data_IF_179334520470
#
_entry.id   IF_179334520470
#
_cell.length_a   1.000
_cell.length_b   1.000
_cell.length_c   1.000
_cell.angle_alpha   90.00
_cell.angle_beta   90.00
_cell.angle_gamma   90.00
#
_symmetry.space_group_name_H-M   'P 1'
#
loop_
_entity.id
_entity.type
_entity.pdbx_description
1 polymer ?
#
# COMPACT_ATOMS: atom_id res chain seq x y z
N UNK A 1 33.55 3.98 -42.47
CA UNK A 1 33.85 3.91 -41.19
C UNK A 1 33.29 5.20 -39.75
N UNK A 2 31.77 4.98 -40.44
CA UNK A 2 31.64 6.30 -39.34
C UNK A 2 30.05 5.44 -38.62
N UNK A 3 30.07 3.54 -39.18
CA UNK A 3 28.47 3.34 -38.94
C UNK A 3 28.78 2.30 -37.92
N UNK A 4 29.79 1.63 -37.51
CA UNK A 4 30.26 0.45 -36.88
C UNK A 4 29.74 1.30 -35.32
N UNK A 5 30.72 2.39 -35.34
CA UNK A 5 30.28 2.81 -33.28
C UNK A 5 29.39 3.66 -33.28
N UNK A 6 28.16 3.70 -34.25
CA UNK A 6 26.93 4.13 -33.84
C UNK A 6 26.07 3.03 -33.39
N UNK A 7 26.24 1.96 -33.94
CA UNK A 7 25.47 0.49 -33.12
C UNK A 7 25.84 0.24 -31.88
N UNK A 8 27.29 0.34 -31.64
CA UNK A 8 27.69 -0.29 -30.19
C UNK A 8 27.02 0.86 -28.96
N UNK A 9 27.06 1.72 -29.37
CA UNK A 9 25.97 2.72 -28.67
C UNK A 9 25.30 2.65 -28.35
N UNK A 10 24.04 2.14 -29.32
CA UNK A 10 22.63 1.26 -28.66
C UNK A 10 22.95 0.03 -27.81
N UNK A 11 24.22 -0.61 -27.92
CA UNK A 11 23.97 -2.09 -27.31
C UNK A 11 24.51 -2.16 -26.28
N UNK A 12 24.83 -0.89 -25.36
CA UNK A 12 25.36 -0.40 -24.05
C UNK A 12 24.19 -0.52 -23.57
N UNK A 13 22.79 -0.96 -23.70
CA UNK A 13 21.46 -1.13 -22.86
C UNK A 13 22.28 -1.89 -21.73
N UNK A 14 22.34 -0.75 -21.08
CA UNK A 14 22.49 -1.64 -19.57
C UNK A 14 21.18 -2.30 -19.13
N UNK A 15 21.76 -3.91 -18.65
CA UNK A 15 20.73 -5.12 -18.81
C UNK A 15 19.74 -4.48 -17.51
N UNK A 16 19.05 -4.35 -18.00
CA UNK A 16 17.38 -3.82 -16.74
C UNK A 16 17.70 -4.83 -15.97
N UNK A 17 18.22 -4.77 -14.48
CA UNK A 17 18.39 -5.34 -13.29
C UNK A 17 16.80 -5.81 -12.97
N UNK A 18 16.30 -6.63 -13.12
CA UNK A 18 14.96 -6.76 -12.81
C UNK A 18 15.17 -7.27 -11.03
N UNK A 19 14.41 -6.73 -10.56
CA UNK A 19 14.21 -6.62 -8.77
C UNK A 19 13.78 -8.27 -8.29
N UNK A 20 13.14 -8.82 -9.07
CA UNK A 20 12.70 -10.33 -8.25
C UNK A 20 12.00 -10.91 -9.61
N UNK A 21 12.48 -11.78 -9.85
CA UNK A 21 12.34 -12.83 -11.35
C UNK A 21 11.44 -14.16 -10.37
N UNK A 22 10.68 -14.86 -11.71
CA UNK A 22 10.03 -16.11 -11.06
C UNK A 22 11.05 -16.98 -11.84
N UNK A 23 12.00 -18.05 -10.57
CA UNK A 23 12.84 -18.56 -11.02
C UNK A 23 12.37 -19.69 -11.78
N UNK A 24 11.27 -20.34 -11.60
CA UNK A 24 10.57 -21.47 -12.08
C UNK A 24 10.26 -21.28 -13.89
N UNK A 25 10.48 -19.72 -14.22
CA UNK A 25 10.83 -19.42 -15.73
C UNK A 25 11.87 -20.56 -16.15
N UNK A 26 12.89 -20.33 -15.53
CA UNK A 26 13.87 -21.31 -16.28
C UNK A 26 14.29 -22.31 -16.57
N UNK A 27 13.23 -22.87 -15.92
CA UNK A 27 12.88 -24.50 -16.11
C UNK A 27 12.14 -24.92 -17.20
N UNK A 28 11.82 -23.72 -17.04
CA UNK A 28 10.51 -24.25 -18.97
C UNK A 28 11.75 -24.71 -20.28
N UNK A 29 11.20 -25.33 -21.05
CA UNK A 29 11.78 -25.73 -22.31
C UNK A 29 12.22 -24.79 -23.10
N UNK A 30 11.70 -23.85 -22.87
CA UNK A 30 11.89 -22.88 -23.90
C UNK A 30 12.33 -21.38 -22.79
N UNK A 31 12.79 -21.88 -21.78
CA UNK A 31 13.42 -20.24 -21.06
C UNK A 31 14.58 -19.91 -21.73
N UNK A 32 15.32 -19.42 -22.65
CA UNK A 32 16.15 -18.63 -23.75
C UNK A 32 14.90 -17.56 -24.65
N UNK A 33 13.93 -18.28 -24.79
CA UNK A 33 12.97 -17.45 -24.87
C UNK A 33 12.13 -16.26 -24.35
N UNK A 34 12.17 -16.67 -22.98
CA UNK A 34 11.15 -15.90 -22.22
C UNK A 34 11.72 -14.49 -21.68
N UNK A 35 13.38 -14.08 -22.07
CA UNK A 35 13.70 -12.94 -21.86
C UNK A 35 13.08 -12.11 -22.80
N UNK A 36 13.24 -12.18 -23.46
CA UNK A 36 13.03 -10.92 -25.03
C UNK A 36 11.20 -11.20 -24.84
N UNK A 37 10.37 -11.70 -24.93
CA UNK A 37 9.10 -12.21 -24.61
C UNK A 37 8.62 -11.31 -23.33
N UNK A 38 9.34 -11.29 -22.10
CA UNK A 38 9.13 -10.77 -20.98
C UNK A 38 9.05 -9.13 -20.97
N UNK A 39 10.88 -9.01 -21.86
CA UNK A 39 11.10 -7.70 -22.14
C UNK A 39 9.92 -6.36 -23.19
N UNK A 40 9.67 -7.37 -24.12
CA UNK A 40 8.15 -6.63 -25.10
C UNK A 40 7.33 -6.80 -24.81
N UNK A 41 6.76 -7.95 -23.51
CA UNK A 41 5.35 -7.19 -23.31
C UNK A 41 5.31 -6.51 -21.95
N UNK A 42 6.48 -6.29 -21.25
CA UNK A 42 6.46 -4.91 -20.59
C UNK A 42 6.35 -4.01 -20.99
N UNK A 43 7.50 -3.86 -21.84
CA UNK A 43 7.34 -2.77 -23.02
C UNK A 43 5.87 -2.13 -23.32
N UNK A 44 5.28 -3.25 -23.66
CA UNK A 44 3.66 -3.25 -24.58
C UNK A 44 2.79 -2.20 -23.35
N UNK A 45 3.05 -3.34 -22.24
CA UNK A 45 2.25 -2.30 -20.42
C UNK A 45 2.71 -1.42 -20.37
N UNK A 46 3.83 -0.66 -20.41
CA UNK A 46 4.19 0.41 -20.07
C UNK A 46 3.68 1.44 -21.07
N UNK A 47 4.03 1.31 -22.14
CA UNK A 47 3.89 2.41 -23.44
C UNK A 47 2.28 2.44 -23.27
N UNK A 48 1.53 1.47 -23.84
CA UNK A 48 0.19 1.45 -23.53
C UNK A 48 -0.71 2.26 -22.08
N UNK A 49 -0.25 1.38 -21.05
CA UNK A 49 -1.29 2.19 -19.96
C UNK A 49 -0.71 3.68 -19.49
N UNK A 50 0.68 4.43 -20.38
CA UNK A 50 0.71 5.60 -20.46
C UNK A 50 0.17 6.23 -21.12
N UNK A 51 0.12 5.97 -22.65
CA UNK A 51 -1.02 6.77 -23.50
C UNK A 51 -2.43 6.40 -22.54
N UNK A 52 -3.02 5.42 -22.32
CA UNK A 52 -4.32 5.19 -21.67
C UNK A 52 -5.38 6.38 -20.50
N UNK A 53 -3.57 6.11 -19.44
CA UNK A 53 -4.04 6.95 -18.47
C UNK A 53 -3.66 8.73 -19.19
N UNK A 54 -2.74 9.02 -19.73
CA UNK A 54 -2.78 10.29 -20.57
C UNK A 54 -3.63 10.41 -21.50
N UNK A 55 -4.47 9.63 -22.23
CA UNK A 55 -5.78 9.90 -23.00
C UNK A 55 -7.25 9.64 -22.06
N UNK A 56 -6.97 9.56 -20.93
CA UNK A 56 -8.10 9.57 -20.08
C UNK A 56 -9.07 8.24 -20.29
N UNK A 57 -8.52 7.46 -21.24
CA UNK A 57 -8.92 6.07 -21.57
C UNK A 57 -9.49 5.10 -20.57
N UNK A 58 -9.88 5.30 -19.11
CA UNK A 58 -10.44 4.25 -17.98
C UNK A 58 -10.54 3.01 -18.75
N UNK A 59 -11.57 3.26 -19.59
CA UNK A 59 -12.24 2.19 -20.53
C UNK A 59 -11.58 1.97 -22.42
N UNK A 60 -11.64 1.55 -22.83
CA UNK A 60 -11.03 -0.32 -22.10
C UNK A 60 -9.52 -0.06 -22.02
N UNK A 61 -8.85 1.18 -22.79
CA UNK A 61 -7.28 1.05 -22.16
C UNK A 61 -6.86 0.55 -21.31
N UNK A 62 -6.72 1.15 -19.88
CA UNK A 62 -6.46 1.67 -18.68
C UNK A 62 -6.71 -0.15 -18.15
N UNK A 63 -8.17 -0.27 -18.06
CA UNK A 63 -8.46 -1.44 -17.98
C UNK A 63 -7.53 -2.73 -18.19
N UNK A 64 -7.84 -3.04 -19.58
CA UNK A 64 -6.94 -3.93 -20.32
C UNK A 64 -5.70 -4.10 -20.37
N UNK A 65 -4.69 -2.96 -20.16
CA UNK A 65 -3.20 -2.84 -19.59
C UNK A 65 -3.27 -3.03 -18.16
N UNK A 66 -3.47 -2.98 -17.37
CA UNK A 66 -3.80 -2.79 -15.87
C UNK A 66 -3.96 -4.51 -15.75
N UNK A 67 -4.78 -5.24 -16.07
CA UNK A 67 -5.09 -6.77 -16.10
C UNK A 67 -3.67 -7.18 -17.02
N UNK A 68 -3.21 -6.76 -17.80
CA UNK A 68 -1.87 -7.36 -18.21
C UNK A 68 -0.52 -7.54 -17.64
N UNK A 69 -1.14 -5.99 -16.73
CA UNK A 69 0.39 -6.00 -15.92
C UNK A 69 -0.02 -7.31 -14.76
N UNK A 70 -1.00 -7.58 -13.92
CA UNK A 70 -1.23 -8.37 -13.13
C UNK A 70 -0.86 -9.77 -13.55
N UNK A 71 -1.43 -9.72 -14.67
CA UNK A 71 -0.54 -11.57 -15.60
C UNK A 71 0.65 -11.27 -15.77
N UNK A 72 0.96 -10.37 -15.98
CA UNK A 72 2.86 -10.34 -16.34
C UNK A 72 3.51 -10.75 -14.42
N UNK A 73 2.95 -9.68 -13.26
CA UNK A 73 3.14 -10.14 -12.38
C UNK A 73 3.28 -11.52 -11.41
N UNK A 74 2.13 -11.80 -11.73
CA UNK A 74 2.38 -13.15 -11.53
C UNK A 74 2.92 -14.60 -12.67
N UNK A 75 3.28 -14.11 -13.41
CA UNK A 75 3.98 -15.21 -14.14
C UNK A 75 5.50 -15.13 -14.26
N UNK A 76 6.03 -13.61 -14.74
CA UNK A 76 7.65 -12.72 -14.57
C UNK A 76 8.10 -12.41 -13.45
N UNK A 77 7.14 -12.31 -12.17
CA UNK A 77 7.54 -11.73 -11.02
C UNK A 77 7.54 -10.20 -11.35
N UNK A 78 8.93 -9.87 -10.60
CA UNK A 78 8.81 -8.09 -10.76
C UNK A 78 10.15 -8.40 -11.55
N UNK A 79 9.95 -8.50 -12.79
CA UNK A 79 10.71 -8.64 -14.02
C UNK A 79 10.72 -7.05 -14.81
N UNK A 80 11.46 -6.10 -14.09
CA UNK A 80 11.11 -5.00 -14.21
C UNK A 80 12.08 -3.94 -13.13
N UNK A 81 12.80 -2.79 -13.84
CA UNK A 81 13.83 -2.28 -13.06
C UNK A 81 12.93 -1.51 -11.66
N UNK A 82 13.81 -1.40 -10.62
CA UNK A 82 13.42 -0.38 -9.19
C UNK A 82 12.69 0.90 -9.74
N UNK A 83 13.36 1.33 -10.66
CA UNK A 83 13.03 2.66 -10.92
C UNK A 83 11.04 2.98 -11.82
N UNK A 84 10.98 1.49 -12.83
CA UNK A 84 9.93 1.17 -13.19
C UNK A 84 8.78 0.50 -11.85
N UNK A 85 9.24 -0.14 -10.88
CA UNK A 85 8.27 -0.37 -10.06
C UNK A 85 7.67 0.89 -9.18
N UNK A 86 8.87 1.56 -8.60
CA UNK A 86 8.36 2.89 -7.81
C UNK A 86 7.41 3.49 -9.02
N UNK A 87 7.67 4.13 -10.11
CA UNK A 87 6.60 4.70 -10.93
C UNK A 87 5.68 3.68 -11.38
N UNK A 88 5.13 2.43 -11.51
CA UNK A 88 3.83 1.81 -11.49
C UNK A 88 3.09 1.97 -9.83
N UNK A 89 3.91 2.06 -8.88
CA UNK A 89 3.37 2.31 -7.48
C UNK A 89 2.49 3.38 -7.86
N UNK A 90 3.62 4.34 -7.69
CA UNK A 90 2.77 5.91 -8.24
C UNK A 90 1.69 5.75 -8.76
N UNK A 91 2.05 5.51 -10.33
CA UNK A 91 0.48 5.70 -11.31
C UNK A 91 -0.79 4.99 -10.51
N UNK A 92 0.03 3.74 -10.30
CA UNK A 92 -1.36 3.25 -9.55
C UNK A 92 -2.31 3.45 -8.68
N UNK A 93 -1.06 4.60 -7.05
CA UNK A 93 -1.94 5.32 -6.18
C UNK A 93 -2.60 6.55 -6.55
N UNK A 94 -1.86 7.02 -7.81
CA UNK A 94 -2.55 8.58 -7.95
C UNK A 94 -4.10 8.03 -9.10
N UNK A 95 -4.07 6.62 -9.73
CA UNK A 95 -5.10 6.05 -10.01
C UNK A 95 -6.56 5.81 -8.83
N UNK A 96 -5.81 5.58 -7.84
CA UNK A 96 -6.90 5.02 -6.92
C UNK A 96 -7.60 6.54 -6.22
N UNK A 97 -6.43 7.67 -6.34
CA UNK A 97 -7.16 8.63 -5.73
C UNK A 97 -8.24 9.88 -6.54
N UNK A 98 -7.99 9.39 -7.99
CA UNK A 98 -9.04 9.77 -9.14
C UNK A 98 -10.49 10.14 -7.94
N UNK A 99 -10.79 11.49 -8.28
CA UNK A 99 -12.28 11.97 -7.32
C UNK A 99 -13.46 11.12 -8.46
N UNK A 100 -14.19 10.62 -8.03
CA UNK A 100 -15.38 9.94 -8.34
C UNK A 100 -15.55 9.21 -9.57
N UNK A 101 -13.61 8.08 -9.52
CA UNK A 101 -13.55 7.19 -10.34
C UNK A 101 -15.03 5.93 -10.38
N UNK A 102 -15.08 5.35 -11.40
CA UNK A 102 -15.72 4.15 -10.73
C UNK A 102 -15.40 3.35 -9.73
N UNK A 103 -16.32 2.73 -8.85
CA UNK A 103 -15.69 2.02 -7.60
C UNK A 103 -15.46 0.35 -8.63
N UNK A 104 -15.72 -0.24 -9.57
CA UNK A 104 -15.02 -1.47 -9.98
C UNK A 104 -13.69 -0.73 -10.39
N UNK A 105 -12.65 -0.04 -11.04
CA UNK A 105 -11.77 0.73 -11.68
C UNK A 105 -10.82 0.88 -10.25
N UNK A 106 -11.20 1.91 -8.83
CA UNK A 106 -10.57 1.80 -7.79
C UNK A 106 -10.16 0.34 -7.35
N UNK A 107 -11.32 -0.66 -7.45
CA UNK A 107 -11.19 -1.94 -7.01
C UNK A 107 -9.93 -2.77 -7.76
N UNK A 108 -9.74 -2.41 -9.10
CA UNK A 108 -8.59 -2.83 -10.29
C UNK A 108 -7.25 -2.05 -9.74
N UNK A 109 -7.47 -1.23 -9.65
CA UNK A 109 -6.46 -0.49 -9.25
C UNK A 109 -5.64 -1.12 -7.71
N UNK A 110 -6.40 -0.76 -6.73
CA UNK A 110 -6.11 -1.30 -5.29
C UNK A 110 -5.52 -2.70 -5.00
N UNK A 111 -6.10 -3.51 -6.42
CA UNK A 111 -5.59 -5.09 -6.25
C UNK A 111 -3.87 -4.93 -7.06
N UNK A 112 -3.92 -4.32 -8.38
CA UNK A 112 -2.37 -4.14 -8.37
C UNK A 112 -2.00 -3.54 -7.64
N UNK A 113 -1.78 -2.72 -6.87
CA UNK A 113 -1.17 -1.83 -6.25
C UNK A 113 -0.75 -2.59 -4.96
N UNK A 114 -1.51 -3.26 -4.20
CA UNK A 114 -1.31 -4.71 -3.78
C UNK A 114 -0.42 -5.58 -4.00
N UNK A 115 -1.03 -6.05 -5.42
CA UNK A 115 0.56 -6.55 -6.24
C UNK A 115 1.84 -6.04 -6.38
N UNK A 116 2.35 -5.32 -6.19
CA UNK A 116 3.01 -4.30 -6.68
C UNK A 116 3.74 -4.13 -5.08
N UNK A 117 3.12 -4.06 -3.97
CA UNK A 117 3.62 -3.89 -2.74
C UNK A 117 4.06 -5.02 -1.96
N UNK A 118 3.28 -6.38 -2.58
CA UNK A 118 3.21 -7.44 -1.62
C UNK A 118 4.65 -7.69 -1.57
N UNK A 119 5.76 -7.65 -1.90
CA UNK A 119 7.46 -8.00 -1.43
C UNK A 119 8.39 -6.95 -1.33
N UNK A 120 7.36 -6.97 0.31
CA UNK A 120 7.83 -4.88 1.22
C UNK A 120 9.90 -5.33 1.00
N UNK A 121 10.42 -5.91 0.82
CA UNK A 121 11.74 -6.29 1.02
C UNK A 121 12.40 -5.44 -0.82
N UNK A 122 11.72 -5.23 -1.29
CA UNK A 122 12.32 -4.69 -2.55
C UNK A 122 12.33 -3.38 -2.62
N UNK A 123 11.35 -2.48 -1.48
CA UNK A 123 11.70 -1.29 -1.70
C UNK A 123 11.61 -0.37 -0.35
N UNK A 124 12.80 0.12 0.08
CA UNK A 124 12.90 0.85 0.93
C UNK A 124 11.61 2.15 1.43
N UNK A 125 11.65 2.77 2.40
CA UNK A 125 10.66 3.55 3.02
C UNK A 125 11.44 4.49 2.28
N UNK A 126 13.10 4.48 2.20
CA UNK A 126 13.12 6.12 1.39
C UNK A 126 13.41 6.00 0.36
N UNK A 127 12.50 4.98 -0.73
CA UNK A 127 12.86 4.67 -2.22
C UNK A 127 11.53 5.41 -2.75
N UNK A 128 10.71 5.25 -1.46
CA UNK A 128 8.99 5.49 -1.67
C UNK A 128 8.39 5.94 -0.92
N UNK A 129 7.96 7.52 -1.05
CA UNK A 129 7.01 7.75 0.10
C UNK A 129 5.59 8.33 -0.17
N UNK A 130 4.66 7.93 0.08
CA UNK A 130 3.39 7.77 0.04
C UNK A 130 2.39 8.90 0.71
N UNK A 131 1.58 9.97 0.37
CA UNK A 131 1.08 10.36 1.67
C UNK A 131 -0.58 10.17 1.81
N UNK A 132 -0.65 9.62 3.14
CA UNK A 132 -2.24 9.44 4.21
C UNK A 132 -3.03 9.60 3.69
N UNK A 133 -3.06 10.89 3.66
CA UNK A 133 -4.37 12.12 3.56
C UNK A 133 -5.37 11.61 2.08
N UNK A 134 -4.58 11.64 0.94
CA UNK A 134 -4.94 11.25 -0.11
C UNK A 134 -6.37 10.09 -0.05
N UNK A 135 -5.58 9.18 0.75
CA UNK A 135 -6.27 7.63 0.91
C UNK A 135 -7.42 7.49 2.05
N UNK A 136 -7.14 8.63 2.91
CA UNK A 136 -8.10 8.57 4.08
C UNK A 136 -9.64 9.18 3.26
N UNK A 137 -8.99 10.30 2.41
CA UNK A 137 -10.34 11.30 2.11
C UNK A 137 -10.71 9.99 0.63
N UNK A 138 -10.26 9.35 0.53
CA UNK A 138 -10.88 8.13 -0.33
C UNK A 138 -11.79 7.40 0.00
N UNK A 139 -11.08 6.39 1.30
CA UNK A 139 -11.58 5.28 2.09
C UNK A 139 -13.10 6.25 2.57
N UNK A 140 -13.20 7.72 3.36
CA UNK A 140 -14.21 7.98 3.54
C UNK A 140 -15.47 8.28 2.96
N UNK A 141 -14.78 8.78 1.57
CA UNK A 141 -16.08 9.09 0.42
C UNK A 141 -16.34 7.56 -0.18
N UNK A 142 -15.98 6.61 -0.07
CA UNK A 142 -16.64 5.13 -0.16
C UNK A 142 -17.27 4.83 0.72
N UNK A 143 -16.79 4.91 1.78
CA UNK A 143 -17.56 4.49 2.72
C UNK A 143 -19.22 4.90 3.19
N UNK A 144 -19.06 6.47 3.32
CA UNK A 144 -20.22 6.98 3.43
C UNK A 144 -20.91 7.05 1.54
N UNK A 145 -20.57 7.13 0.64
CA UNK A 145 -21.87 6.18 -0.59
C UNK A 145 -21.99 5.39 -0.31
N UNK A 146 -21.25 4.05 0.27
CA UNK A 146 -22.02 2.75 0.83
C UNK A 146 -23.02 2.92 1.20
N UNK A 147 -22.71 4.05 2.56
CA UNK A 147 -24.17 3.91 3.49
C UNK A 147 -25.04 4.62 3.37
N UNK A 148 -24.69 6.40 2.25
CA UNK A 148 -25.82 7.19 2.14
C UNK A 148 -26.71 6.57 1.05
N UNK A 149 -26.12 5.94 -0.03
CA UNK A 149 -26.58 5.35 -1.25
C UNK A 149 -28.15 4.76 -1.15
N UNK A 150 -28.83 4.93 -1.93
CA UNK A 150 -30.46 4.16 -1.96
C UNK A 150 -30.22 2.90 -2.57
N UNK A 151 -29.37 2.50 -2.82
CA UNK A 151 -28.88 1.27 -3.65
C UNK A 151 -28.84 1.58 -5.10
N UNK A 152 -28.31 3.41 -5.59
CA UNK A 152 -27.67 3.36 -6.47
C UNK A 152 -26.55 3.33 -6.91
N UNK A 153 -25.03 2.89 -5.69
CA UNK A 153 -23.92 2.55 -6.62
C UNK A 153 -24.18 1.22 -5.42
N UNK A 154 -24.00 0.19 -6.16
CA UNK A 154 -23.45 -1.39 -5.71
C UNK A 154 -22.00 -1.18 -5.74
N UNK A 155 -21.44 -1.41 -4.58
CA UNK A 155 -20.22 -1.45 -4.62
C UNK A 155 -20.00 -3.23 -4.31
N UNK A 156 -19.02 -3.92 -4.93
CA UNK A 156 -19.23 -5.42 -4.41
C UNK A 156 -18.70 -5.37 -2.59
N UNK A 157 -18.88 -6.64 -2.27
CA UNK A 157 -19.18 -6.84 -1.06
C UNK A 157 -17.42 -6.80 -0.74
N UNK A 158 -16.78 -7.00 -1.10
CA UNK A 158 -14.94 -7.22 -1.02
C UNK A 158 -14.28 -5.88 -1.16
N UNK A 159 -15.11 -4.86 -1.85
CA UNK A 159 -14.60 -3.29 -1.91
C UNK A 159 -13.65 -2.49 -1.15
N UNK A 160 -14.36 -2.38 0.29
CA UNK A 160 -13.64 -1.64 1.13
C UNK A 160 -12.65 -2.54 1.79
N UNK A 161 -12.62 -4.06 2.18
CA UNK A 161 -11.60 -4.78 2.50
C UNK A 161 -10.36 -5.12 1.48
N UNK A 162 -10.51 -4.91 -0.09
CA UNK A 162 -9.62 -4.91 -1.01
C UNK A 162 -8.81 -3.36 -1.14
N UNK A 163 -9.53 -2.08 -0.75
CA UNK A 163 -9.04 -0.67 -0.66
C UNK A 163 -7.98 -0.76 0.91
N UNK A 164 -8.91 -1.04 1.79
CA UNK A 164 -8.41 -1.08 3.22
C UNK A 164 -6.85 -2.03 3.15
N UNK A 165 -7.23 -3.04 2.19
CA UNK A 165 -6.12 -3.71 2.67
C UNK A 165 -4.83 -3.57 1.52
N UNK A 166 -4.97 -2.47 0.53
CA UNK A 166 -4.00 -2.00 -0.59
C UNK A 166 -3.79 -0.77 0.47
N UNK A 167 -4.52 0.02 1.49
CA UNK A 167 -3.88 1.59 2.61
C UNK A 167 -3.03 0.71 3.28
N UNK A 168 -3.13 -0.70 3.80
CA UNK A 168 -2.39 -1.25 4.91
C UNK A 168 -1.07 -1.65 4.02
N UNK A 169 -0.55 -1.59 3.27
CA UNK A 169 0.49 -1.89 2.34
C UNK A 169 1.00 -0.89 2.19
N UNK A 170 0.47 0.19 1.69
CA UNK A 170 0.80 1.38 1.57
C UNK A 170 1.64 2.29 2.68
N UNK A 171 0.82 1.87 4.14
CA UNK A 171 1.52 2.36 5.20
C UNK A 171 2.70 2.35 5.72
N UNK A 172 3.24 1.31 4.93
CA UNK A 172 4.89 0.98 5.33
C UNK A 172 5.75 2.46 4.44
N UNK A 173 4.99 2.39 3.73
CA UNK A 173 6.02 3.96 2.92
C UNK A 173 5.34 5.33 3.09
N UNK A 174 4.82 5.68 4.49
CA UNK A 174 4.14 6.37 4.99
C UNK A 174 5.21 7.58 5.52
N UNK A 175 5.26 9.08 5.59
CA UNK A 175 7.06 9.86 6.05
C UNK A 175 6.22 9.49 7.79
N UNK A 176 7.13 9.54 8.51
CA UNK A 176 7.55 9.45 10.20
C UNK A 176 6.45 10.53 10.62
N UNK A 177 6.53 11.65 9.81
CA UNK A 177 5.92 13.30 9.94
C UNK A 177 4.15 13.31 10.31
N UNK A 178 3.65 12.09 9.58
CA UNK A 178 1.89 11.64 9.27
C UNK A 178 1.72 11.01 10.92
N UNK A 179 2.68 10.61 11.69
CA UNK A 179 2.06 10.13 12.77
C UNK A 179 1.54 11.27 13.78
N UNK A 180 2.12 12.32 13.44
CA UNK A 180 1.50 13.83 14.24
C UNK A 180 0.55 14.19 13.79
N UNK A 181 0.41 14.69 12.24
CA UNK A 181 -1.05 14.70 11.48
C UNK A 181 -2.33 13.67 11.89
N UNK A 182 -1.51 12.43 11.76
CA UNK A 182 -2.82 11.42 11.91
C UNK A 182 -3.64 11.74 13.47
N UNK A 183 -2.77 11.97 14.55
CA UNK A 183 -2.83 11.54 15.77
C UNK A 183 -3.94 13.11 16.17
N UNK A 184 -3.14 14.49 15.54
CA UNK A 184 -3.67 15.79 15.75
C UNK A 184 -5.17 15.56 14.91
N UNK A 185 -5.88 14.83 14.00
CA UNK A 185 -6.83 14.85 13.48
C UNK A 185 -7.82 13.74 14.32
N UNK A 186 -7.35 12.39 14.78
CA UNK A 186 -8.39 11.87 15.70
C UNK A 186 -7.72 11.03 16.92
N UNK A 187 -7.23 12.04 17.68
CA UNK A 187 -7.11 11.60 19.40
C UNK A 187 -8.04 12.54 19.79
N UNK A 188 -8.42 13.57 18.92
CA UNK A 188 -9.90 14.06 19.87
C UNK A 188 -11.58 12.47 19.94
N UNK A 189 -11.12 12.19 19.22
CA UNK A 189 -12.48 11.32 19.13
C UNK A 189 -12.09 9.82 20.11
N UNK A 190 -10.90 10.20 20.84
CA UNK A 190 -10.78 8.94 22.17
C UNK A 190 -11.18 8.93 23.14
N UNK A 191 -12.88 8.59 22.92
CA UNK A 191 -13.39 8.84 24.51
C UNK A 191 -13.99 7.85 24.58
N UNK A 192 -13.94 7.21 25.65
CA UNK A 192 -14.21 5.48 26.25
C UNK A 192 -16.00 5.64 26.25
N UNK A 193 -16.39 6.43 26.84
CA UNK A 193 -17.75 6.84 26.90
C UNK A 193 -18.71 7.12 25.44
N UNK A 194 -17.98 7.71 24.23
CA UNK A 194 -18.86 7.25 23.04
C UNK A 194 -17.93 6.43 22.00
N UNK A 195 -18.34 4.77 22.15
CA UNK A 195 -17.82 3.80 21.57
C UNK A 195 -17.74 3.92 20.22
N UNK A 196 -18.76 4.58 19.23
CA UNK A 196 -18.81 4.86 17.83
C UNK A 196 -17.62 5.59 17.48
N UNK A 197 -17.58 6.97 18.20
CA UNK A 197 -16.42 7.77 17.93
C UNK A 197 -14.96 7.45 17.73
N UNK A 198 -14.70 6.22 19.29
CA UNK A 198 -13.49 6.25 20.01
C UNK A 198 -13.51 4.54 18.44
N UNK A 199 -13.90 4.03 18.38
CA UNK A 199 -14.21 2.79 17.27
C UNK A 199 -13.72 3.50 16.01
N UNK A 200 -14.34 4.39 15.40
CA UNK A 200 -14.04 4.84 13.77
C UNK A 200 -12.41 5.43 14.12
N UNK A 201 -12.10 6.17 15.45
CA UNK A 201 -10.73 6.89 15.46
C UNK A 201 -9.64 5.73 15.54
N UNK A 202 -10.01 4.59 16.18
CA UNK A 202 -9.09 3.80 16.53
C UNK A 202 -8.43 2.56 14.83
N UNK A 203 -10.17 2.31 14.06
CA UNK A 203 -9.87 2.19 13.20
C UNK A 203 -8.90 3.35 12.55
N UNK A 204 -9.37 4.29 11.61
CA UNK A 204 -8.12 4.79 11.35
C UNK A 204 -7.04 4.70 11.57
N UNK A 205 -6.59 5.21 12.94
CA UNK A 205 -5.49 4.85 13.12
C UNK A 205 -4.66 3.57 12.89
N UNK A 206 -5.39 2.94 13.20
CA UNK A 206 -4.98 0.87 12.71
C UNK A 206 -4.48 1.14 11.18
N UNK A 207 -5.62 1.82 10.48
CA UNK A 207 -5.42 1.72 8.65
C UNK A 207 -4.48 2.39 8.15
N UNK A 208 -3.88 3.91 9.31
CA UNK A 208 -2.96 5.00 8.83
C UNK A 208 -1.94 5.13 9.20
N UNK A 209 -1.72 4.73 10.47
CA UNK A 209 -0.54 5.21 11.74
C UNK A 209 0.71 4.79 11.30
N UNK A 210 1.53 5.50 11.21
CA UNK A 210 2.79 4.36 10.43
C UNK A 210 3.90 3.95 12.12
N UNK A 211 3.52 2.27 11.68
CA UNK A 211 4.70 1.95 12.33
C UNK A 211 6.35 1.49 12.41
N UNK A 212 6.15 1.51 10.61
CA UNK A 212 7.74 1.44 10.25
C UNK A 212 8.35 2.82 9.74
N UNK A 213 9.16 2.63 10.95
CA UNK A 213 9.79 3.81 11.15
C UNK A 213 11.17 3.51 11.46
N UNK A 214 12.53 4.13 11.33
CA UNK A 214 13.56 4.80 11.61
C UNK A 214 13.75 4.16 13.58
N UNK A 215 14.81 3.55 14.26
CA UNK A 215 14.66 3.90 15.53
C UNK A 215 15.33 5.58 15.47
N UNK A 216 15.63 6.16 14.75
CA UNK A 216 15.72 7.49 15.02
C UNK A 216 15.10 8.50 15.06
N UNK A 217 13.92 7.86 14.25
CA UNK A 217 12.82 8.56 14.22
C UNK A 217 11.25 8.84 15.10
N UNK A 218 11.92 7.80 16.44
CA UNK A 218 10.43 7.20 17.47
C UNK A 218 10.15 8.34 18.35
N UNK A 219 10.77 9.26 18.23
CA UNK A 219 10.32 10.55 18.58
C UNK A 219 9.00 11.46 18.09
N UNK A 220 9.24 11.50 16.88
CA UNK A 220 8.08 11.89 15.77
C UNK A 220 7.41 10.78 15.58
N UNK A 221 7.25 9.94 16.05
CA UNK A 221 6.29 8.58 15.94
C UNK A 221 5.68 7.76 17.04
N UNK A 222 6.36 6.57 17.11
CA UNK A 222 6.03 5.49 18.23
C UNK A 222 5.30 6.40 19.50
N UNK A 223 6.30 6.99 19.77
CA UNK A 223 7.09 7.89 21.53
C UNK A 223 5.79 8.61 21.77
N UNK A 224 4.95 9.15 20.26
CA UNK A 224 3.82 10.38 21.03
C UNK A 224 2.97 9.87 21.18
N UNK A 225 2.47 8.60 20.87
CA UNK A 225 1.54 8.18 21.63
C UNK A 225 1.43 6.63 22.18
N UNK A 226 2.44 5.78 22.58
CA UNK A 226 2.46 4.65 23.00
C UNK A 226 2.28 4.65 24.15
N UNK A 227 2.52 5.35 25.12
CA UNK A 227 2.37 5.79 26.57
C UNK A 227 0.63 6.01 26.57
N UNK A 228 0.26 6.45 26.58
CA UNK A 228 -1.15 7.11 26.25
C UNK A 228 -2.01 6.14 25.92
N UNK A 229 -1.79 5.44 24.76
CA UNK A 229 -2.47 3.95 24.09
C UNK A 229 -2.34 2.97 25.27
N UNK A 230 -1.31 2.56 25.78
CA UNK A 230 -1.36 1.72 26.63
C UNK A 230 -2.39 2.63 28.66
N UNK A 231 -2.16 3.33 28.30
CA UNK A 231 -2.97 3.97 29.25
C UNK A 231 -3.95 4.24 29.42
N UNK A 232 -4.79 3.89 28.22
CA UNK A 232 -6.26 4.23 27.42
C UNK A 232 -6.70 2.61 27.52
N UNK A 233 -5.83 1.66 27.20
CA UNK A 233 -5.86 0.34 26.86
C UNK A 233 -6.05 0.12 28.80
N UNK A 234 -5.17 -0.05 28.93
CA UNK A 234 -5.11 -0.63 30.73
C UNK A 234 -6.26 -0.62 31.67
N UNK A 235 -7.03 1.33 30.79
CA UNK A 235 -8.15 1.22 32.26
C UNK A 235 -9.76 0.97 31.58
N UNK A 236 -9.45 0.73 30.54
CA UNK A 236 -10.87 0.34 29.87
C UNK A 236 -10.45 -0.77 29.71
N UNK A 237 -11.96 -1.33 30.70
CA UNK A 237 -11.89 -3.14 30.68
C UNK A 237 -13.04 -3.71 29.80
N UNK A 238 -13.61 -3.24 29.25
CA UNK A 238 -14.89 -3.26 28.47
C UNK A 238 -14.30 -4.14 27.23
N UNK A 239 -14.94 -5.03 27.09
CA UNK A 239 -14.70 -6.12 25.40
C UNK A 239 -15.10 -4.83 24.30
N UNK A 240 -15.02 -3.83 24.15
CA UNK A 240 -15.51 -2.52 23.17
C UNK A 240 -14.49 -3.43 21.67
N UNK A 241 -15.30 -2.94 21.16
CA UNK A 241 -15.26 -2.84 18.95
C UNK A 241 -13.69 -2.85 19.04
N UNK A 242 -13.21 -1.39 19.60
CA UNK A 242 -11.89 -0.43 19.48
C UNK A 242 -10.77 -1.32 20.00
N UNK A 243 -10.80 -2.43 20.93
CA UNK A 243 -9.70 -3.05 21.68
C UNK A 243 -9.12 -4.19 20.52
N UNK A 244 -9.81 -4.38 19.36
CA UNK A 244 -9.60 -5.12 18.57
C UNK A 244 -8.41 -4.20 17.23
N UNK A 245 -8.72 -3.19 17.08
CA UNK A 245 -7.86 -2.41 16.19
C UNK A 245 -6.57 -1.91 17.41
N UNK A 246 -6.94 -1.36 18.66
CA UNK A 246 -5.97 -1.27 19.33
C UNK A 246 -4.77 -2.48 19.51
N UNK A 247 -5.46 -3.36 19.24
CA UNK A 247 -4.38 -4.95 19.30
C UNK A 247 -3.54 -5.08 18.08
N UNK A 248 -4.26 -4.62 17.08
CA UNK A 248 -3.53 -4.53 15.28
C UNK A 248 -2.56 -3.28 15.55
N UNK A 249 -2.72 -2.55 16.43
CA UNK A 249 -1.76 -1.19 16.03
C UNK A 249 -0.58 -1.71 16.77
N UNK A 250 -0.90 -2.01 18.05
CA UNK A 250 0.67 -3.10 19.04
C UNK A 250 1.17 -4.05 18.27
N UNK A 251 0.33 -4.77 17.39
CA UNK A 251 1.11 -5.81 17.18
C UNK A 251 2.22 -5.62 15.90
N UNK A 252 1.31 -4.41 15.03
CA UNK A 252 2.68 -3.77 13.76
C UNK A 252 3.85 -3.09 14.94
N UNK A 253 3.13 -2.53 15.20
CA UNK A 253 4.39 -2.01 16.39
C UNK A 253 5.42 -2.95 16.57
N UNK A 254 5.19 -3.78 17.35
CA UNK A 254 6.01 -4.74 18.25
C UNK A 254 6.39 -5.54 16.75
N UNK A 255 6.25 -5.77 15.68
CA UNK A 255 6.16 -6.24 14.76
C UNK A 255 8.09 -5.53 13.58
N UNK A 256 7.62 -4.49 13.98
CA UNK A 256 8.55 -3.48 13.04
C UNK A 256 9.66 -2.79 14.09
N UNK A 257 9.02 -2.32 15.51
CA UNK A 257 9.90 -2.03 16.48
C UNK A 257 10.99 -2.97 17.39
N UNK A 258 11.06 -4.07 17.33
CA UNK A 258 11.90 -5.42 18.11
C UNK A 258 13.09 -4.33 18.53
N UNK A 259 12.75 -4.79 19.78
CA UNK A 259 14.19 -4.17 20.54
C UNK A 259 14.34 -2.62 21.34
N UNK A 260 13.43 -2.14 20.75
CA UNK A 260 13.69 -0.66 21.24
C UNK A 260 12.40 -0.51 21.97
N UNK A 261 11.10 -1.56 21.98
CA UNK A 261 10.31 -1.16 23.18
C UNK A 261 10.39 -2.21 24.64
N UNK A 262 10.18 -1.86 25.49
CA UNK A 262 10.24 -2.98 26.87
C UNK A 262 8.38 -3.07 26.65
N UNK A 263 8.48 -4.64 26.40
CA UNK A 263 7.32 -5.09 26.90
C UNK A 263 6.96 -5.88 27.85
N UNK A 264 7.83 -5.96 28.76
CA UNK A 264 7.71 -6.58 29.84
C UNK A 264 6.33 -6.42 30.79
N UNK A 265 6.35 -4.94 31.01
CA UNK A 265 5.83 -4.30 32.06
C UNK A 265 4.11 -4.72 31.58
N UNK A 266 4.16 -4.80 29.95
CA UNK A 266 2.59 -4.44 28.97
C UNK A 266 2.28 -6.07 28.74
N UNK A 267 2.96 -6.93 29.60
CA UNK A 267 2.73 -8.32 29.11
C UNK A 267 1.54 -9.01 29.43
N UNK A 268 1.67 -8.84 30.76
CA UNK A 268 0.63 -9.91 31.66
C UNK A 268 -1.07 -9.63 31.38
N UNK A 269 -0.97 -7.94 31.21
CA UNK A 269 -1.80 -7.49 30.65
C UNK A 269 -2.42 -7.65 29.21
N UNK A 270 -1.69 -8.00 28.44
CA UNK A 270 -1.85 -8.42 27.08
C UNK A 270 -2.83 -9.99 27.35
N UNK A 271 -2.03 -10.90 27.93
CA UNK A 271 -2.42 -12.18 28.06
C UNK A 271 -3.79 -12.24 28.65
N UNK A 272 -4.46 -11.87 29.44
CA UNK A 272 -5.38 -11.72 29.96
C UNK A 272 -7.12 -10.68 29.29
N UNK A 273 -7.02 -10.47 27.96
CA UNK A 273 -7.84 -9.55 27.70
C UNK A 273 -7.97 -10.34 25.90
#
# INVERSE_FOLDING_TARGET
>A
MMDEDMKDTYFERSKMKAQKENKYNLLLPYADDIEEEAEKLFLDIKTNLIKSVLGREMRPGCALWTSRLAKYIKIYGHKFSKEDHIALIKLFYELIIIPDLEPTRINKCATTLSMLLKKKYLLSRDDLQLEWRPLYDMCVRVTEKTKRDLGMYRYSASFEATLFSAVRMCKVYFPASATKEILDEFKQYLCPFNSGDMSYAMECMELFLPCHVKPSEADISYKLWFDEFMTLWNNCQEACPWENYMMYIMTNLARYQIGYIDWQPHIPNMFVR
#
